data_IF_968525061320
#
_entry.id   IF_968525061320
#
_cell.length_a   1.000
_cell.length_b   1.000
_cell.length_c   1.000
_cell.angle_alpha   90.00
_cell.angle_beta   90.00
_cell.angle_gamma   90.00
#
_symmetry.space_group_name_H-M   'P 1'
#
loop_
_entity.id
_entity.type
_entity.pdbx_description
1 polymer ?
#
# COMPACT_ATOMS: atom_id res chain seq x y z
N UNK A 1 -13.11 -20.21 -0.74
CA UNK A 1 -13.16 -19.10 0.02
C UNK A 1 -12.84 -18.66 1.05
N UNK A 2 -12.29 -17.22 0.59
CA UNK A 2 -11.72 -16.78 1.76
C UNK A 2 -12.23 -16.19 3.18
N UNK A 3 -12.70 -16.50 3.96
CA UNK A 3 -13.23 -15.94 4.82
C UNK A 3 -12.89 -14.89 5.93
N UNK A 4 -13.56 -14.17 6.32
CA UNK A 4 -13.27 -12.78 7.26
C UNK A 4 -12.42 -13.28 8.42
N UNK A 5 -10.90 -13.00 9.01
CA UNK A 5 -10.32 -13.03 10.12
C UNK A 5 -9.76 -11.90 10.36
N UNK A 6 -10.16 -11.31 12.40
CA UNK A 6 -9.77 -10.27 12.39
C UNK A 6 -8.33 -10.37 12.23
N UNK A 7 -7.74 -8.92 12.44
CA UNK A 7 -6.17 -8.50 12.15
C UNK A 7 -5.12 -9.52 10.88
N UNK A 8 -6.23 -10.66 9.92
CA UNK A 8 -5.31 -11.18 8.99
C UNK A 8 -6.11 -11.41 7.57
N UNK A 9 -7.32 -10.91 7.83
CA UNK A 9 -7.45 -11.43 6.01
C UNK A 9 -9.11 -10.53 6.22
N UNK A 10 -9.14 -9.63 5.19
CA UNK A 10 -10.41 -8.66 5.27
C UNK A 10 -11.48 -8.46 3.52
N UNK A 11 -10.35 -8.67 2.99
CA UNK A 11 -10.49 -8.50 1.72
C UNK A 11 -10.51 -9.84 0.87
N UNK A 12 -11.22 -9.68 -0.29
CA UNK A 12 -11.49 -11.07 -1.08
C UNK A 12 -10.69 -10.80 -3.02
N UNK A 13 -10.65 -11.37 -3.30
CA UNK A 13 -9.95 -11.51 -4.78
C UNK A 13 -9.92 -10.07 -5.73
N UNK A 14 -11.18 -9.59 -5.59
CA UNK A 14 -11.80 -8.60 -6.63
C UNK A 14 -10.93 -7.41 -5.72
N UNK A 15 -11.14 -6.84 -4.94
CA UNK A 15 -10.57 -5.95 -3.68
C UNK A 15 -9.10 -5.90 -3.96
N UNK A 16 -8.19 -7.21 -3.77
CA UNK A 16 -7.13 -7.29 -4.06
C UNK A 16 -6.18 -7.12 -5.26
N UNK A 17 -7.39 -7.23 -6.47
CA UNK A 17 -7.11 -6.79 -7.66
C UNK A 17 -6.72 -5.24 -7.12
N UNK A 18 -8.06 -4.52 -7.03
CA UNK A 18 -8.23 -3.07 -7.27
C UNK A 18 -6.81 -2.34 -6.40
N UNK A 19 -6.46 -2.76 -5.35
CA UNK A 19 -5.20 -2.85 -4.99
C UNK A 19 -3.79 -2.83 -5.57
N UNK A 20 -3.51 -3.79 -6.03
CA UNK A 20 -2.42 -4.35 -6.90
C UNK A 20 -2.43 -3.45 -7.93
N UNK A 21 -3.49 -2.99 -8.93
CA UNK A 21 -3.61 -2.05 -10.18
C UNK A 21 -2.97 -1.02 -9.45
N UNK A 22 -3.65 -0.26 -8.48
CA UNK A 22 -2.93 1.17 -7.60
C UNK A 22 -1.93 1.13 -7.15
N UNK A 23 -1.25 0.24 -6.37
CA UNK A 23 0.40 -0.10 -6.39
C UNK A 23 0.96 -0.47 -7.97
N UNK A 24 0.47 -0.77 -8.87
CA UNK A 24 1.19 -0.60 -10.25
C UNK A 24 1.24 0.68 -10.50
N UNK A 25 0.14 1.40 -10.60
CA UNK A 25 0.25 2.95 -11.04
C UNK A 25 1.12 3.77 -10.16
N UNK A 26 1.16 3.43 -9.22
CA UNK A 26 2.17 4.26 -8.11
C UNK A 26 3.71 3.64 -8.33
N UNK A 27 3.61 2.89 -8.79
CA UNK A 27 5.46 2.11 -9.30
C UNK A 27 5.44 2.78 -10.78
N UNK A 28 4.59 3.15 -11.71
CA UNK A 28 4.85 3.60 -12.95
C UNK A 28 5.00 5.47 -12.88
N UNK A 29 4.14 6.44 -11.77
CA UNK A 29 4.30 7.30 -11.20
C UNK A 29 5.83 7.70 -10.97
N UNK A 30 6.27 6.79 -9.97
CA UNK A 30 7.63 6.77 -9.53
C UNK A 30 8.86 6.30 -10.69
N UNK A 31 8.23 5.40 -11.20
CA UNK A 31 9.46 5.47 -12.34
C UNK A 31 9.41 6.90 -13.32
N UNK A 32 7.96 7.25 -13.92
CA UNK A 32 8.39 8.77 -14.30
C UNK A 32 8.90 9.74 -13.80
N UNK A 33 8.47 10.19 -12.21
CA UNK A 33 9.23 10.65 -11.33
C UNK A 33 10.84 10.75 -11.31
N UNK A 34 11.76 9.41 -11.57
CA UNK A 34 13.03 8.94 -11.61
C UNK A 34 13.46 9.81 -12.92
N UNK A 35 12.70 8.98 -13.83
CA UNK A 35 13.21 9.53 -15.38
C UNK A 35 13.10 10.56 -15.67
N UNK A 36 12.22 11.62 -15.54
CA UNK A 36 12.23 13.40 -15.20
C UNK A 36 13.20 13.63 -14.65
N UNK A 37 13.35 13.24 -13.50
CA UNK A 37 15.20 13.82 -12.79
C UNK A 37 16.14 13.24 -13.64
N UNK A 38 16.55 12.19 -13.87
CA UNK A 38 17.27 11.61 -14.84
C UNK A 38 17.91 12.42 -15.92
N UNK A 39 16.83 12.34 -16.62
CA UNK A 39 16.63 13.19 -18.10
C UNK A 39 16.87 15.10 -18.52
N UNK A 40 16.72 15.84 -17.07
CA UNK A 40 16.53 16.86 -17.18
C UNK A 40 17.69 17.66 -16.02
N UNK A 41 17.77 19.10 -15.76
CA UNK A 41 18.58 19.25 -14.98
C UNK A 41 17.43 19.68 -13.61
N UNK A 42 16.98 18.72 -13.15
CA UNK A 42 15.70 19.34 -12.15
C UNK A 42 16.99 18.55 -11.22
N UNK A 43 16.74 19.40 -9.70
CA UNK A 43 17.65 19.00 -8.53
C UNK A 43 17.31 17.83 -7.89
N UNK A 44 18.28 17.01 -8.13
CA UNK A 44 17.79 15.25 -7.68
C UNK A 44 17.03 15.26 -6.31
N UNK A 45 17.24 16.35 -5.79
CA UNK A 45 16.14 16.14 -4.45
C UNK A 45 14.74 16.16 -4.62
N UNK A 46 14.32 16.14 -5.57
CA UNK A 46 13.44 15.93 -6.13
C UNK A 46 12.60 14.25 -6.38
N UNK A 47 13.59 13.70 -6.16
CA UNK A 47 13.64 12.15 -6.12
C UNK A 47 13.00 11.74 -4.33
N UNK A 48 13.15 12.78 -3.50
CA UNK A 48 12.35 12.55 -2.27
C UNK A 48 10.78 12.59 -2.18
N UNK A 49 10.15 13.10 -3.29
CA UNK A 49 8.82 13.30 -3.92
C UNK A 49 8.24 11.32 -3.80
N UNK A 50 9.28 10.93 -4.56
CA UNK A 50 8.82 9.17 -4.53
C UNK A 50 8.75 8.51 -3.16
N UNK A 51 8.74 9.05 -2.34
CA UNK A 51 8.15 8.63 -1.13
C UNK A 51 6.79 8.37 -0.21
N UNK A 52 5.58 9.28 -1.30
CA UNK A 52 4.41 9.17 -1.49
C UNK A 52 4.12 8.10 -2.39
N UNK A 53 4.68 8.04 -3.04
CA UNK A 53 4.12 6.57 -4.29
C UNK A 53 4.59 5.42 -3.86
N UNK A 54 5.91 5.42 -3.45
CA UNK A 54 6.34 4.34 -2.72
C UNK A 54 5.17 3.31 -1.42
N UNK A 55 5.26 4.76 -1.07
CA UNK A 55 4.35 4.27 0.14
C UNK A 55 3.02 3.54 0.00
N UNK A 56 2.43 3.83 -0.90
CA UNK A 56 0.88 3.40 -2.14
C UNK A 56 1.17 2.23 -2.62
N UNK A 57 2.49 1.92 -3.70
CA UNK A 57 3.54 0.82 -3.83
C UNK A 57 3.39 -0.23 -2.59
N UNK A 58 3.97 0.23 -1.53
CA UNK A 58 4.14 -0.93 -0.91
C UNK A 58 2.57 -1.60 0.38
N UNK A 59 1.79 -0.37 0.37
CA UNK A 59 0.18 -0.69 0.25
C UNK A 59 -0.38 -2.03 -0.50
N UNK A 60 -0.33 -0.88 -1.59
CA UNK A 60 -0.78 -2.09 -2.86
C UNK A 60 -0.35 -3.84 -2.49
N UNK A 61 1.70 -3.73 -2.66
CA UNK A 61 1.58 -5.37 -2.40
C UNK A 61 1.64 -5.99 -0.66
N UNK A 62 2.28 -5.64 0.20
CA UNK A 62 1.30 -5.54 1.36
C UNK A 62 -0.45 -6.11 1.29
N UNK A 63 -1.20 -5.29 0.70
CA UNK A 63 -2.71 -5.52 0.59
C UNK A 63 -3.31 -7.10 -0.15
N UNK A 64 -2.10 -7.18 -1.37
CA UNK A 64 -1.95 -8.64 -2.40
C UNK A 64 -1.56 -8.95 -1.79
N UNK A 65 -0.45 -9.73 -0.64
CA UNK A 65 -0.15 -10.46 -0.05
C UNK A 65 -0.81 -11.02 0.94
N UNK A 66 -1.63 -10.30 1.89
CA UNK A 66 -2.07 -10.67 2.44
C UNK A 66 -3.51 -10.54 2.67
N UNK A 67 -4.00 -10.12 2.35
CA UNK A 67 -5.28 -10.03 1.96
C UNK A 67 -6.22 -9.37 2.96
N UNK A 68 -5.47 -7.88 3.29
CA UNK A 68 -5.74 -7.64 4.67
C UNK A 68 -5.66 -5.99 4.12
N UNK A 69 -6.79 -5.15 3.96
CA UNK A 69 -6.73 -4.01 3.41
C UNK A 69 -6.66 -2.85 4.94
N UNK A 70 -5.94 -2.12 5.44
CA UNK A 70 -5.86 -1.44 6.74
C UNK A 70 -7.09 -0.42 6.85
N UNK A 71 -7.56 0.57 5.70
CA UNK A 71 -8.65 0.83 5.41
C UNK A 71 -9.47 0.10 6.09
N UNK A 72 -10.36 -0.37 5.57
CA UNK A 72 -11.22 -1.57 5.70
C UNK A 72 -11.16 -1.84 7.29
N UNK A 73 -10.10 -2.19 7.47
CA UNK A 73 -10.02 -2.20 9.14
C UNK A 73 -10.13 -1.00 10.00
N UNK A 74 -9.76 -0.01 9.93
CA UNK A 74 -9.88 0.67 10.31
C UNK A 74 -11.11 1.46 10.16
N UNK A 75 -12.37 1.37 9.09
CA UNK A 75 -13.56 2.02 9.19
C UNK A 75 -14.50 0.96 9.65
N UNK A 76 -13.79 -0.53 10.17
CA UNK A 76 -14.90 -1.67 10.80
C UNK A 76 -15.73 -2.38 9.77
N UNK A 77 -15.41 -2.34 8.66
CA UNK A 77 -15.89 -3.01 7.28
C UNK A 77 -14.67 -4.17 7.28
N UNK A 78 -15.53 -5.09 6.25
CA UNK A 78 -14.59 -6.34 5.19
C UNK A 78 -15.63 -6.61 4.01
N UNK A 79 -14.55 -7.27 2.99
CA UNK A 79 -15.55 -7.59 1.86
C UNK A 79 -14.65 -8.81 1.01
N UNK A 80 -14.91 -9.93 1.85
CA UNK A 80 -14.38 -11.24 1.38
C UNK A 80 -14.91 -11.78 0.07
N UNK A 81 -15.98 -11.27 -0.65
CA UNK A 81 -16.28 -11.50 -1.94
C UNK A 81 -15.68 -11.88 -2.93
N UNK A 82 -15.72 -12.75 -3.81
CA UNK A 82 -15.08 -12.82 -5.13
C UNK A 82 -14.70 -11.49 -5.97
N UNK A 83 -15.86 -10.84 -5.86
CA UNK A 83 -16.41 -10.25 -6.90
C UNK A 83 -16.51 -8.54 -6.55
N UNK A 84 -16.13 -8.78 -4.61
CA UNK A 84 -16.09 -7.26 -4.42
C UNK A 84 -16.82 -6.23 -3.98
N UNK A 85 -18.39 -6.98 -3.69
CA UNK A 85 -19.64 -6.19 -3.49
C UNK A 85 -20.27 -6.33 -2.20
N UNK A 86 -19.90 -7.55 -1.69
CA UNK A 86 -20.84 -7.88 -0.44
C UNK A 86 -19.93 -7.22 0.69
N UNK A 87 -19.80 -5.99 0.82
CA UNK A 87 -19.02 -5.19 1.73
C UNK A 87 -20.37 -5.79 3.10
N UNK A 88 -19.43 -5.61 4.11
CA UNK A 88 -19.79 -5.92 5.46
C UNK A 88 -19.99 -5.19 6.60
N UNK A 89 -19.82 -5.35 7.80
CA UNK A 89 -19.67 -4.41 8.97
C UNK A 89 -19.33 -5.44 10.05
N UNK A 90 -17.75 -5.18 10.61
CA UNK A 90 -17.29 -5.94 11.75
C UNK A 90 -18.07 -5.37 12.87
N UNK A 91 -18.99 -6.48 13.18
CA UNK A 91 -20.36 -6.39 14.51
C UNK A 91 -19.45 -6.78 15.96
N UNK A 92 -18.77 -7.47 15.98
CA UNK A 92 -17.74 -7.46 17.47
C UNK A 92 -16.64 -6.72 17.75
N UNK A 93 -16.45 -5.58 18.42
CA UNK A 93 -15.73 -4.99 19.29
C UNK A 93 -14.25 -5.10 19.14
N UNK A 94 -14.10 -6.50 20.03
CA UNK A 94 -12.67 -6.65 19.82
C UNK A 94 -11.95 -7.31 18.59
N UNK A 95 -12.90 -7.52 17.77
CA UNK A 95 -12.50 -8.18 16.67
C UNK A 95 -12.10 -6.49 15.67
N UNK A 96 -13.41 -5.31 16.37
CA UNK A 96 -13.17 -3.97 15.26
C UNK A 96 -11.68 -3.70 16.08
N UNK A 97 -11.06 -3.71 17.37
CA UNK A 97 -10.77 -3.20 17.98
C UNK A 97 -8.84 -4.16 17.21
N UNK A 98 -8.87 -5.34 17.22
CA UNK A 98 -7.29 -6.07 16.77
C UNK A 98 -7.17 -5.77 15.33
N UNK A 99 -8.32 -5.40 14.49
CA UNK A 99 -8.38 -4.83 12.89
C UNK A 99 -7.74 -3.70 13.47
N UNK A 100 -7.96 -2.84 14.06
CA UNK A 100 -7.68 -1.53 13.81
C UNK A 100 -5.33 -1.53 14.34
N UNK A 101 -5.51 -2.06 15.61
CA UNK A 101 -4.15 -2.80 15.87
C UNK A 101 -3.01 -3.26 14.97
N UNK A 102 -3.59 -3.97 14.06
CA UNK A 102 -3.33 -4.59 12.63
C UNK A 102 -2.63 -3.33 11.80
N UNK A 103 -3.94 -2.64 11.53
CA UNK A 103 -3.84 -1.38 10.54
C UNK A 103 -2.86 -0.52 10.77
N UNK A 104 -2.55 0.04 11.80
CA UNK A 104 -1.53 1.25 12.51
C UNK A 104 -0.13 0.19 12.13
N UNK A 105 0.25 -1.13 12.60
CA UNK A 105 1.34 -1.67 12.04
C UNK A 105 1.45 -1.74 10.61
N UNK A 106 0.40 -2.17 9.76
CA UNK A 106 0.93 -2.24 7.98
C UNK A 106 1.31 -0.97 7.91
N UNK A 107 0.20 0.19 7.99
CA UNK A 107 0.56 1.72 7.81
C UNK A 107 2.08 2.10 8.41
N UNK A 108 2.49 1.49 9.17
CA UNK A 108 4.22 1.42 9.95
C UNK A 108 4.72 0.72 9.02
N UNK A 109 4.64 -0.25 8.63
CA UNK A 109 5.75 -1.40 7.97
C UNK A 109 5.46 -0.73 6.70
N UNK A 110 4.46 -0.45 5.89
CA UNK A 110 4.41 0.29 4.42
C UNK A 110 5.21 1.36 4.38
N UNK A 111 4.82 2.62 5.10
CA UNK A 111 6.11 3.77 5.23
C UNK A 111 7.65 3.27 5.59
N UNK A 112 8.03 2.62 6.32
CA UNK A 112 9.17 1.82 6.36
C UNK A 112 10.09 1.47 5.34
N UNK A 113 9.17 0.70 4.45
CA UNK A 113 9.52 0.56 2.95
C UNK A 113 9.19 1.45 2.16
N UNK A 114 8.34 2.06 2.10
CA UNK A 114 8.78 3.61 1.44
C UNK A 114 9.86 4.32 1.45
N UNK A 115 10.40 4.55 2.70
CA UNK A 115 11.98 5.60 3.47
C UNK A 115 12.64 4.69 2.50
N UNK A 116 12.79 3.65 3.07
CA UNK A 116 13.99 2.41 2.32
C UNK A 116 14.10 2.84 0.87
N UNK A 117 12.94 2.64 0.28
CA UNK A 117 12.60 2.60 -1.06
C UNK A 117 13.31 3.46 -1.51
N UNK A 118 12.61 5.10 -0.66
CA UNK A 118 12.99 6.48 -1.61
C UNK A 118 14.48 6.45 -1.21
N UNK A 119 15.28 6.09 -0.02
CA UNK A 119 16.97 5.91 0.08
C UNK A 119 17.72 5.55 -0.96
N UNK A 120 17.25 3.80 -1.18
CA UNK A 120 17.63 4.05 -2.42
C UNK A 120 17.66 4.27 -3.89
N UNK A 121 16.37 5.07 -4.15
CA UNK A 121 16.26 5.97 -5.61
C UNK A 121 17.06 7.19 -5.37
N UNK A 122 17.06 7.88 -4.20
CA UNK A 122 18.04 8.95 -4.25
C UNK A 122 19.03 8.28 -3.74
N UNK A 123 20.32 7.55 -3.42
CA UNK A 123 21.33 7.02 -3.29
C UNK A 123 21.85 6.90 -5.24
N UNK A 124 20.92 6.21 -5.87
CA UNK A 124 21.23 5.59 -7.58
C UNK A 124 21.38 6.92 -8.10
N UNK A 125 20.23 7.85 -7.92
CA UNK A 125 20.06 8.76 -8.83
C UNK A 125 20.80 9.64 -8.84
N UNK A 126 22.11 10.06 -7.12
CA UNK A 126 23.10 10.99 -7.31
C UNK A 126 24.24 10.01 -7.92
N UNK A 127 24.41 8.95 -7.47
CA UNK A 127 25.11 8.31 -8.46
C UNK A 127 25.19 7.97 -9.54
N UNK A 128 24.44 8.35 -10.43
CA UNK A 128 23.97 8.35 -11.78
C UNK A 128 24.38 10.05 -12.14
N UNK A 129 25.42 9.77 -12.91
CA UNK A 129 25.96 11.21 -13.92
C UNK A 129 24.98 12.09 -14.99
#
# INVERSE_FOLDING_TARGET
MTDYQPGVCNIGPAEQRKRSALGALASLATLLVVLAVLATDISRFVLLVTVVSLFVVAEGFLQAQTGFCPRFASTGVYDVSDDGTERRQVTDADDHATDRRRARRFHLQSAGLAIVGTGVVVAVGVLVP
#
